data_IF_615950695250
#
_entry.id   IF_615950695250
#
_cell.length_a   1.000
_cell.length_b   1.000
_cell.length_c   1.000
_cell.angle_alpha   90.00
_cell.angle_beta   90.00
_cell.angle_gamma   90.00
#
_symmetry.space_group_name_H-M   'P 1'
#
loop_
_entity.id
_entity.type
_entity.pdbx_description
1 polymer ?
#
# COMPACT_ATOMS: atom_id res chain seq x y z
N UNK A 1 -4.73 -11.44 10.11
CA UNK A 1 -6.41 -11.83 10.31
C UNK A 1 -6.28 -10.96 11.66
N UNK A 2 -7.04 -10.17 11.83
CA UNK A 2 -7.23 -9.16 12.75
C UNK A 2 -8.74 -9.34 13.14
N UNK A 3 -8.75 -9.98 14.12
CA UNK A 3 -10.53 -9.97 14.82
C UNK A 3 -11.05 -8.09 15.02
N UNK A 4 -11.96 -8.06 15.22
CA UNK A 4 -12.03 -6.06 15.01
C UNK A 4 -13.85 -6.58 15.37
N UNK A 5 -14.65 -5.15 15.88
CA UNK A 5 -15.94 -5.06 16.32
C UNK A 5 -15.94 -4.02 15.39
N UNK A 6 -17.73 -4.46 15.02
CA UNK A 6 -18.30 -3.32 14.36
C UNK A 6 -19.52 -3.18 14.41
N UNK A 7 -20.43 -1.87 14.40
CA UNK A 7 -21.67 -1.90 14.35
C UNK A 7 -22.17 -2.24 12.86
N UNK A 8 -23.51 -2.65 13.34
CA UNK A 8 -24.09 -3.42 12.23
C UNK A 8 -25.90 -2.68 11.79
N UNK A 9 -25.93 -2.61 10.63
CA UNK A 9 -27.50 -2.49 10.67
C UNK A 9 -28.40 -3.01 9.66
N UNK A 10 -29.99 -3.17 9.96
CA UNK A 10 -30.08 -3.87 8.57
C UNK A 10 -30.75 -2.74 7.43
N UNK A 11 -30.16 -3.34 6.25
CA UNK A 11 -30.42 -2.41 5.11
C UNK A 11 -30.95 -3.75 4.11
N UNK A 12 -32.08 -3.17 4.03
CA UNK A 12 -33.04 -4.37 3.14
C UNK A 12 -32.89 -5.73 3.75
N UNK A 13 -32.22 -7.09 2.84
CA UNK A 13 -32.35 -8.03 3.20
C UNK A 13 -30.90 -8.70 3.73
N UNK A 14 -30.16 -7.38 3.87
CA UNK A 14 -29.13 -7.78 4.48
C UNK A 14 -28.46 -7.23 5.75
N UNK A 15 -27.62 -7.30 6.33
CA UNK A 15 -26.85 -6.56 7.12
C UNK A 15 -25.34 -6.06 6.78
N UNK A 16 -25.33 -4.66 6.81
CA UNK A 16 -24.57 -3.85 6.80
C UNK A 16 -23.66 -3.18 7.57
N UNK A 17 -22.46 -2.84 7.42
CA UNK A 17 -21.88 -2.34 8.48
C UNK A 17 -21.83 -0.97 8.29
N UNK A 18 -21.34 0.14 9.56
CA UNK A 18 -21.62 1.16 9.43
C UNK A 18 -20.17 1.98 9.58
N UNK A 19 -19.62 1.62 7.94
CA UNK A 19 -18.04 2.05 7.96
C UNK A 19 -17.48 3.66 8.09
N UNK A 20 -18.26 3.93 8.35
CA UNK A 20 -17.89 5.91 8.87
C UNK A 20 -17.53 5.96 10.38
N UNK A 21 -18.57 4.96 11.56
CA UNK A 21 -18.38 4.92 12.65
C UNK A 21 -16.70 3.69 13.05
N UNK A 22 -16.51 3.22 11.77
CA UNK A 22 -15.33 2.76 12.51
C UNK A 22 -15.33 1.35 12.92
N UNK A 23 -14.22 0.75 13.83
CA UNK A 23 -13.99 -0.26 14.04
C UNK A 23 -13.37 -0.28 15.37
N UNK A 24 -13.65 -1.32 16.45
CA UNK A 24 -13.20 -1.67 17.79
C UNK A 24 -12.29 -2.78 17.54
N UNK A 25 -10.94 -3.12 18.60
CA UNK A 25 -10.60 -3.81 19.20
C UNK A 25 -11.33 -5.34 20.13
N UNK A 26 -12.15 -4.68 20.82
CA UNK A 26 -12.86 -5.33 21.88
C UNK A 26 -14.44 -5.10 21.76
N UNK A 27 -15.30 -6.45 21.65
CA UNK A 27 -16.89 -6.10 21.33
C UNK A 27 -17.46 -5.21 22.64
N UNK A 28 -16.90 -4.86 23.74
CA UNK A 28 -17.29 -3.95 24.78
C UNK A 28 -16.74 -2.62 24.33
N UNK A 29 -15.82 -2.07 23.95
CA UNK A 29 -15.27 -1.26 23.53
C UNK A 29 -16.68 -0.57 22.51
N UNK A 30 -16.96 -1.61 21.58
CA UNK A 30 -17.98 -1.21 20.82
C UNK A 30 -19.51 -1.06 21.01
N UNK A 31 -19.90 -1.77 21.94
CA UNK A 31 -21.11 -1.85 22.84
C UNK A 31 -21.26 -0.49 23.68
N UNK A 32 -20.19 -0.33 24.12
CA UNK A 32 -20.04 1.35 25.24
C UNK A 32 -20.66 2.55 23.97
N UNK A 33 -19.41 2.50 22.97
CA UNK A 33 -19.96 3.54 22.04
C UNK A 33 -21.94 3.22 21.48
N UNK A 34 -21.75 2.18 21.34
CA UNK A 34 -23.55 2.03 20.68
C UNK A 34 -24.29 2.82 21.95
N UNK A 35 -24.26 2.16 23.47
CA UNK A 35 -24.88 2.94 24.52
C UNK A 35 -24.59 4.17 24.93
N UNK A 36 -23.25 4.71 24.63
CA UNK A 36 -23.35 6.27 24.90
C UNK A 36 -23.54 6.92 23.51
N UNK A 37 -23.11 6.90 22.70
CA UNK A 37 -23.10 8.04 21.06
C UNK A 37 -24.73 7.77 20.63
N UNK A 38 -24.82 6.42 21.05
CA UNK A 38 -25.84 6.06 19.84
C UNK A 38 -27.45 5.64 20.39
N UNK A 39 -27.28 5.93 21.77
CA UNK A 39 -28.56 5.58 22.66
C UNK A 39 -29.56 5.60 22.12
N UNK A 40 -29.98 6.24 21.20
CA UNK A 40 -31.40 6.80 21.02
C UNK A 40 -31.64 6.58 19.71
N UNK A 41 -30.79 5.67 18.63
CA UNK A 41 -30.58 4.79 17.88
C UNK A 41 -31.04 3.41 18.36
N UNK A 42 -32.20 2.83 17.39
CA UNK A 42 -33.04 1.18 17.45
C UNK A 42 -32.19 0.56 15.99
N UNK A 43 -32.32 -0.42 16.53
CA UNK A 43 -31.82 -1.33 15.47
C UNK A 43 -30.01 -1.37 14.40
N UNK A 44 -29.06 -1.00 15.16
CA UNK A 44 -27.86 -1.36 15.85
C UNK A 44 -27.12 -1.79 16.62
N UNK A 45 -26.64 -3.45 15.99
CA UNK A 45 -25.59 -3.86 17.04
C UNK A 45 -24.28 -4.17 16.69
N UNK A 46 -23.34 -4.71 17.58
CA UNK A 46 -21.92 -4.95 17.32
C UNK A 46 -21.89 -6.56 16.99
N UNK A 47 -21.12 -6.89 15.86
CA UNK A 47 -20.48 -8.06 15.39
C UNK A 47 -19.53 -8.22 15.09
N UNK A 48 -18.41 -9.16 15.37
CA UNK A 48 -17.16 -9.54 14.89
C UNK A 48 -16.76 -9.25 13.23
N UNK A 49 -15.73 -9.01 12.88
CA UNK A 49 -15.51 -8.93 11.78
C UNK A 49 -13.82 -9.72 11.21
N UNK A 50 -14.16 -9.72 10.64
CA UNK A 50 -12.23 -10.85 10.34
C UNK A 50 -11.79 -9.78 9.36
N UNK A 51 -10.97 -8.99 9.41
CA UNK A 51 -10.45 -7.89 8.68
C UNK A 51 -9.14 -8.79 8.33
N UNK A 52 -8.69 -8.62 6.97
CA UNK A 52 -7.15 -8.92 6.88
C UNK A 52 -6.22 -7.72 7.82
N UNK A 53 -4.93 -8.15 8.11
CA UNK A 53 -4.07 -7.13 8.66
C UNK A 53 -3.61 -6.33 7.56
N UNK A 54 -3.66 -5.18 7.39
CA UNK A 54 -2.54 -4.54 6.68
C UNK A 54 -1.14 -5.67 6.48
N UNK A 55 -0.87 -5.98 5.29
CA UNK A 55 0.96 -6.68 4.67
C UNK A 55 1.18 -6.03 5.39
N UNK A 56 2.16 -6.94 6.66
CA UNK A 56 3.15 -6.19 7.77
C UNK A 56 4.18 -5.46 6.68
N UNK A 57 4.61 -4.64 7.55
CA UNK A 57 5.54 -3.66 6.65
C UNK A 57 6.69 -4.17 6.47
N UNK A 58 7.10 -5.47 6.37
CA UNK A 58 8.25 -6.67 5.99
C UNK A 58 7.44 -6.95 4.63
N UNK A 59 6.74 -6.23 3.98
CA UNK A 59 7.07 -5.98 2.07
C UNK A 59 7.49 -5.07 2.10
N UNK A 60 8.37 -4.25 2.40
CA UNK A 60 9.51 -3.25 1.90
C UNK A 60 10.35 -4.55 0.71
N UNK A 61 9.84 -4.22 -1.10
CA UNK A 61 10.46 -5.08 -1.25
C UNK A 61 12.38 -4.43 -1.09
N UNK A 62 13.62 -5.27 -1.22
CA UNK A 62 14.69 -4.66 -1.01
C UNK A 62 14.72 -3.45 -2.11
N UNK A 63 14.78 -2.38 -2.06
CA UNK A 63 14.37 -1.20 -2.95
C UNK A 63 15.86 -1.36 -3.40
N UNK A 64 16.05 -1.77 -4.59
CA UNK A 64 17.51 -1.93 -5.26
C UNK A 64 17.90 -0.34 -5.22
N UNK A 65 19.16 -0.22 -4.84
CA UNK A 65 19.65 1.26 -4.92
C UNK A 65 19.28 1.81 -6.06
N UNK A 66 18.85 2.53 -6.81
CA UNK A 66 18.87 3.25 -7.73
C UNK A 66 20.11 3.89 -8.49
N UNK A 67 20.11 3.62 -9.48
CA UNK A 67 21.63 3.76 -10.81
C UNK A 67 21.32 5.23 -11.20
N UNK A 68 22.51 6.28 -10.88
CA UNK A 68 22.39 7.52 -11.72
C UNK A 68 23.10 7.06 -13.44
N UNK A 69 22.28 7.59 -14.65
CA UNK A 69 22.65 7.80 -15.30
C UNK A 69 23.59 9.08 -15.40
N UNK A 70 24.68 8.74 -16.14
CA UNK A 70 26.02 9.81 -16.13
C UNK A 70 25.77 10.72 -17.46
N UNK A 71 24.64 10.16 -18.69
CA UNK A 71 24.70 10.80 -19.87
C UNK A 71 23.53 12.20 -19.43
N UNK A 72 22.29 11.38 -18.33
CA UNK A 72 21.16 12.30 -18.35
C UNK A 72 20.78 12.42 -16.70
N UNK A 73 21.76 12.07 -16.37
CA UNK A 73 21.33 12.58 -14.73
C UNK A 73 20.20 12.43 -14.33
N UNK A 74 19.45 10.85 -14.75
CA UNK A 74 18.32 10.59 -14.15
C UNK A 74 18.25 9.42 -13.15
N UNK A 75 17.83 8.97 -12.27
CA UNK A 75 17.70 7.57 -11.72
C UNK A 75 17.18 6.69 -12.30
N UNK A 76 17.53 5.43 -12.87
CA UNK A 76 16.66 4.07 -12.71
C UNK A 76 17.07 2.65 -12.10
N UNK A 77 16.35 1.64 -12.30
CA UNK A 77 16.62 0.57 -11.58
C UNK A 77 17.73 0.09 -12.17
N UNK A 78 18.27 -0.61 -11.24
CA UNK A 78 19.59 -1.17 -11.46
C UNK A 78 20.23 -1.97 -13.45
N UNK A 79 18.74 -2.84 -12.87
CA UNK A 79 17.89 -3.66 -14.45
C UNK A 79 17.78 -2.52 -15.85
N UNK A 80 17.93 -1.65 -15.75
CA UNK A 80 17.64 -0.58 -16.90
C UNK A 80 19.02 0.17 -16.84
N UNK A 81 20.14 -0.13 -16.15
CA UNK A 81 21.58 0.46 -16.70
C UNK A 81 22.37 -0.27 -16.65
N UNK A 82 23.12 -0.21 -17.77
CA UNK A 82 24.51 -0.89 -18.20
C UNK A 82 25.69 -0.41 -17.29
N UNK A 83 26.03 -1.27 -16.42
CA UNK A 83 27.34 -0.70 -15.74
C UNK A 83 28.68 -1.60 -16.10
N UNK A 84 28.45 -2.50 -16.64
CA UNK A 84 29.51 -3.76 -17.31
C UNK A 84 30.18 -3.31 -18.42
N UNK A 85 29.57 -3.32 -19.75
CA UNK A 85 30.11 -3.21 -21.07
C UNK A 85 30.56 -1.59 -21.17
N UNK A 86 30.01 -0.67 -20.57
CA UNK A 86 30.35 0.86 -20.37
C UNK A 86 31.69 1.24 -19.35
N UNK A 87 32.27 2.34 -19.46
CA UNK A 87 33.08 2.60 -18.57
C UNK A 87 32.25 3.89 -17.78
N UNK A 88 31.21 4.04 -18.55
CA UNK A 88 29.82 5.18 -17.95
C UNK A 88 28.82 4.26 -17.42
N UNK A 89 27.86 5.06 -16.59
CA UNK A 89 26.47 3.99 -16.07
C UNK A 89 25.87 4.57 -16.78
N UNK A 90 25.38 3.77 -18.35
CA UNK A 90 24.47 4.34 -19.13
C UNK A 90 23.14 3.96 -18.80
N UNK A 91 22.18 4.72 -19.05
CA UNK A 91 20.72 3.97 -18.85
C UNK A 91 20.54 3.03 -20.77
N UNK A 92 19.41 2.19 -20.63
CA UNK A 92 18.71 2.03 -21.65
C UNK A 92 18.51 2.90 -22.75
N UNK A 93 17.96 3.57 -21.89
CA UNK A 93 17.74 5.13 -23.33
C UNK A 93 18.91 5.84 -24.35
N UNK A 94 20.01 6.33 -23.10
CA UNK A 94 21.07 6.50 -23.37
C UNK A 94 21.87 5.83 -24.59
N UNK A 95 21.70 4.49 -23.91
CA UNK A 95 22.58 3.57 -24.63
C UNK A 95 22.78 3.27 -26.32
N UNK A 96 21.48 3.92 -26.82
CA UNK A 96 21.94 3.95 -28.63
C UNK A 96 22.57 4.95 -29.02
N UNK A 97 22.63 6.35 -28.00
CA UNK A 97 23.47 7.41 -28.80
C UNK A 97 24.95 7.36 -27.85
N UNK A 98 24.91 6.67 -27.02
CA UNK A 98 26.44 6.71 -26.47
C UNK A 98 27.67 5.36 -27.43
N UNK A 99 26.76 4.51 -27.68
CA UNK A 99 27.47 3.47 -28.92
C UNK A 99 27.59 4.11 -29.72
N UNK A 100 27.01 5.35 -30.44
CA UNK A 100 27.36 5.68 -31.74
C UNK A 100 28.23 6.69 -31.52
N UNK A 101 28.55 7.50 -30.36
CA UNK A 101 29.87 7.99 -29.95
C UNK A 101 30.76 6.96 -30.13
N UNK A 102 31.08 5.99 -29.25
CA UNK A 102 32.57 5.21 -29.22
C UNK A 102 32.69 4.89 -30.59
N UNK A 103 31.76 4.78 -31.37
CA UNK A 103 32.13 3.95 -33.13
C UNK A 103 32.66 5.39 -34.01
N UNK A 104 32.77 6.77 -33.51
CA UNK A 104 33.61 7.64 -33.51
C UNK A 104 35.03 8.06 -33.66
N UNK A 105 34.85 7.19 -32.16
CA UNK A 105 36.63 7.88 -31.98
C UNK A 105 37.62 6.02 -32.74
#
# INVERSE_FOLDING_TARGET
MKKVYGLMVQAGDANEMLWDRGVWETEEAAKEYLQSEMRNINGIWVTELKVNDSIPEAAEPEAEEMILCDLCGIKYNPADVNVTDFEDAVCINCEPEYLTQENML
#
